data_IF_365172041538
#
_entry.id   IF_365172041538
#
_cell.length_a   1.000
_cell.length_b   1.000
_cell.length_c   1.000
_cell.angle_alpha   90.00
_cell.angle_beta   90.00
_cell.angle_gamma   90.00
#
_symmetry.space_group_name_H-M   'P 1'
#
loop_
_entity.id
_entity.type
_entity.pdbx_description
1 polymer ?
#
# COMPACT_ATOMS: atom_id res chain seq x y z
N UNK A 1 -1.26 5.74 15.39
CA UNK A 1 -2.02 3.81 14.98
C UNK A 1 -1.55 3.42 14.07
N UNK A 2 -1.04 2.34 13.44
CA UNK A 2 -0.55 1.60 12.57
C UNK A 2 -1.21 0.05 12.09
N UNK A 3 -1.63 -0.47 10.86
CA UNK A 3 -2.30 -1.70 10.89
C UNK A 3 -1.13 -2.08 9.62
N UNK A 4 -1.40 -3.61 9.50
CA UNK A 4 -0.99 -4.42 8.32
C UNK A 4 -2.45 -4.90 7.60
N UNK A 5 -2.54 -4.73 6.78
CA UNK A 5 -3.96 -5.02 5.99
C UNK A 5 -3.64 -6.04 4.87
N UNK A 6 -4.45 -6.62 4.50
CA UNK A 6 -4.30 -8.13 3.86
C UNK A 6 -4.50 -7.60 2.57
N UNK A 7 -3.70 -7.93 1.27
CA UNK A 7 -3.87 -7.43 -0.10
C UNK A 7 -4.40 -8.98 0.04
N UNK A 8 -5.89 -8.89 -0.80
CA UNK A 8 -6.75 -10.06 -1.36
C UNK A 8 -6.54 -10.46 -2.69
N UNK A 9 -6.01 -10.02 -3.77
CA UNK A 9 -5.75 -10.23 -4.77
C UNK A 9 -4.01 -9.84 -5.44
N UNK A 10 -3.76 -10.83 -5.88
CA UNK A 10 -2.33 -10.36 -6.57
C UNK A 10 -1.26 -10.65 -5.34
N UNK A 11 -0.16 -9.94 -5.54
CA UNK A 11 1.45 -10.15 -4.66
C UNK A 11 1.53 -8.89 -4.15
N UNK A 12 1.96 -8.65 -3.05
CA UNK A 12 1.51 -6.94 -2.26
C UNK A 12 3.42 -6.77 -2.22
N UNK A 13 4.28 -7.49 -2.83
CA UNK A 13 6.04 -7.06 -3.30
C UNK A 13 5.77 -6.27 -4.83
N UNK A 14 5.07 -6.80 -5.43
CA UNK A 14 4.71 -6.53 -6.72
C UNK A 14 4.19 -5.12 -6.58
N UNK A 15 2.74 -5.39 -5.56
CA UNK A 15 1.62 -3.78 -5.63
C UNK A 15 2.54 -2.78 -5.10
N UNK A 16 3.45 -3.31 -3.75
CA UNK A 16 4.00 -1.92 -3.61
C UNK A 16 4.94 -1.49 -4.32
N UNK A 17 5.51 -2.10 -5.13
CA UNK A 17 6.68 -1.38 -6.15
C UNK A 17 5.75 -1.04 -7.03
N UNK A 18 4.88 -1.29 -7.58
CA UNK A 18 3.71 -0.77 -8.53
C UNK A 18 3.35 0.62 -8.02
N UNK A 19 2.68 0.70 -7.06
CA UNK A 19 2.21 1.85 -6.82
C UNK A 19 3.23 3.40 -6.02
N UNK A 20 4.70 2.72 -5.70
CA UNK A 20 5.33 3.68 -5.49
C UNK A 20 5.88 4.63 -6.74
N UNK A 21 6.09 3.35 -7.90
CA UNK A 21 6.67 3.62 -9.02
C UNK A 21 5.79 4.91 -9.87
N UNK A 22 4.46 4.32 -9.79
CA UNK A 22 3.34 5.01 -10.60
C UNK A 22 2.66 6.13 -10.06
N UNK A 23 1.92 6.41 -8.56
CA UNK A 23 1.55 7.46 -7.69
C UNK A 23 2.59 7.80 -7.14
N UNK A 24 4.19 7.95 -6.59
CA UNK A 24 4.67 8.37 -5.83
C UNK A 24 4.13 7.67 -3.94
N UNK A 25 3.42 7.16 -3.89
CA UNK A 25 2.67 6.43 -2.74
C UNK A 25 3.32 5.29 -2.39
N UNK A 26 4.11 5.39 -1.47
CA UNK A 26 4.88 4.05 -0.55
C UNK A 26 4.46 3.98 0.64
N UNK A 27 4.30 2.29 0.14
CA UNK A 27 3.35 1.31 0.87
C UNK A 27 4.80 0.45 1.22
N UNK A 28 5.37 -0.24 2.16
CA UNK A 28 5.49 -1.41 2.42
C UNK A 28 4.70 -2.95 2.30
N UNK A 29 5.78 -3.62 2.35
CA UNK A 29 5.65 -5.02 2.29
C UNK A 29 5.68 -5.20 3.84
N UNK A 30 4.48 -6.11 4.37
CA UNK A 30 4.84 -6.53 6.22
C UNK A 30 6.26 -7.46 6.49
N UNK A 31 6.57 -8.27 5.34
CA UNK A 31 7.58 -9.10 5.32
C UNK A 31 8.63 -8.22 6.06
N UNK A 32 8.57 -7.01 5.90
CA UNK A 32 9.62 -5.82 6.58
C UNK A 32 9.57 -5.36 8.08
N UNK A 33 8.76 -6.05 8.45
CA UNK A 33 8.46 -6.10 9.46
C UNK A 33 8.17 -6.94 10.48
N UNK A 34 8.91 -8.36 10.11
CA UNK A 34 8.07 -9.47 11.15
C UNK A 34 6.87 -9.87 10.82
N UNK A 35 6.18 -9.11 9.96
CA UNK A 35 4.51 -9.27 9.58
C UNK A 35 4.45 -9.98 8.30
N UNK A 36 4.69 -11.63 7.87
CA UNK A 36 4.67 -12.08 6.38
C UNK A 36 3.31 -12.09 6.09
N UNK A 37 3.29 -12.80 4.60
CA UNK A 37 2.66 -13.19 3.81
C UNK A 37 1.68 -11.88 3.23
N UNK A 38 0.68 -12.02 2.53
CA UNK A 38 -0.02 -10.71 1.72
C UNK A 38 -0.03 -9.62 2.44
N UNK A 39 0.63 -8.76 3.21
CA UNK A 39 -0.09 -7.51 4.17
C UNK A 39 1.02 -6.42 3.95
N UNK A 40 0.69 -5.15 4.00
CA UNK A 40 1.50 -4.36 4.14
C UNK A 40 1.24 -3.62 4.66
N UNK A 41 2.28 -2.36 5.71
CA UNK A 41 2.29 -1.60 6.35
C UNK A 41 1.00 -0.04 6.16
N UNK A 42 0.50 0.07 6.60
CA UNK A 42 -0.37 1.70 7.30
C UNK A 42 -0.11 2.10 8.28
N UNK A 43 0.40 3.00 8.18
CA UNK A 43 0.21 4.61 9.22
C UNK A 43 -0.92 5.76 9.23
N UNK A 44 -1.11 5.72 10.20
CA UNK A 44 -2.56 6.59 10.63
C UNK A 44 -2.33 8.12 10.88
N UNK A 45 -1.08 8.51 10.85
CA UNK A 45 -0.56 9.43 11.66
C UNK A 45 0.04 10.38 10.69
N UNK A 46 0.06 9.92 9.51
CA UNK A 46 0.57 11.25 8.50
C UNK A 46 -0.39 12.12 8.13
N UNK A 47 0.54 13.63 8.07
CA UNK A 47 -0.20 14.62 7.70
C UNK A 47 -0.58 14.60 6.04
N UNK A 48 -0.08 13.99 5.16
CA UNK A 48 -0.12 14.22 3.99
C UNK A 48 -1.24 12.77 3.63
N UNK A 49 -1.71 11.74 4.75
CA UNK A 49 -2.08 10.52 4.49
C UNK A 49 -3.58 10.93 3.25
N UNK A 50 -4.78 12.37 3.51
CA UNK A 50 -5.78 12.77 2.71
C UNK A 50 -5.02 12.28 1.12
N UNK A 51 -3.83 13.43 1.28
CA UNK A 51 -3.62 13.07 -0.87
C UNK A 51 -2.80 11.51 -1.45
N UNK A 52 -1.91 11.02 -0.06
CA UNK A 52 -1.74 9.95 -0.14
C UNK A 52 -2.95 8.66 -0.61
N UNK A 53 -3.90 8.83 -0.26
CA UNK A 53 -4.78 8.11 -0.02
C UNK A 53 -5.77 8.09 -0.87
N UNK A 54 -6.02 9.49 -1.50
CA UNK A 54 -6.59 9.94 -3.03
C UNK A 54 -5.72 8.89 -4.52
N UNK A 55 -4.30 9.14 -4.38
CA UNK A 55 -3.37 8.55 -5.06
C UNK A 55 -3.68 7.23 -5.03
N UNK A 56 -3.39 6.98 -4.39
CA UNK A 56 -4.11 5.16 -3.84
C UNK A 56 -5.40 4.81 -4.62
N UNK A 57 -6.34 5.89 -4.24
CA UNK A 57 -7.59 5.71 -4.79
C UNK A 57 -7.72 5.48 -6.89
N UNK A 58 -7.02 6.35 -6.65
CA UNK A 58 -6.77 6.76 -8.75
C UNK A 58 -5.95 5.51 -9.31
N UNK A 59 -4.92 5.16 -8.31
CA UNK A 59 -4.04 3.99 -8.38
C UNK A 59 -4.73 2.35 -8.54
N UNK A 60 -5.93 1.94 -8.08
CA UNK A 60 -6.74 0.92 -7.83
C UNK A 60 -7.72 1.35 -8.99
N UNK A 61 -8.47 2.38 -8.91
CA UNK A 61 -9.32 2.69 -10.12
C UNK A 61 -8.68 2.33 -11.72
N UNK A 62 -7.05 2.53 -11.92
CA UNK A 62 -6.86 1.99 -13.16
C UNK A 62 -6.27 1.11 -13.32
N UNK A 63 -6.20 0.26 -12.55
CA UNK A 63 -5.84 -1.22 -12.01
C UNK A 63 -6.81 -2.60 -12.33
N UNK A 64 -7.87 -1.95 -11.68
CA UNK A 64 -8.70 -2.69 -11.39
C UNK A 64 -8.50 -4.77 -10.61
N UNK A 65 -8.31 -4.65 -9.49
CA UNK A 65 -7.63 -5.82 -9.04
C UNK A 65 -9.11 -6.30 -8.22
#
# INVERSE_FOLDING_TARGET
>A
PIAFPRLLKGDVETFCDELVHESGVLLLPGSMYDHPGNHFRVGFARKNMPSALAQLEQFLNQHTI
#
